data_IF_202464156964
#
_entry.id   IF_202464156964
#
_cell.length_a   1.000
_cell.length_b   1.000
_cell.length_c   1.000
_cell.angle_alpha   90.00
_cell.angle_beta   90.00
_cell.angle_gamma   90.00
#
_symmetry.space_group_name_H-M   'P 1'
#
loop_
_entity.id
_entity.type
_entity.pdbx_description
1 polymer ?
#
# COMPACT_ATOMS: atom_id res chain seq x y z
N UNK A 1 -4.40 4.09 1.35
CA UNK A 1 -3.61 3.22 1.44
C UNK A 1 -1.99 3.20 0.83
N UNK A 2 -2.02 2.34 -0.44
CA UNK A 2 -0.34 2.53 -0.83
C UNK A 2 0.32 3.79 -0.96
N UNK A 3 -0.69 4.94 -1.16
CA UNK A 3 -0.13 5.82 -1.57
C UNK A 3 0.44 6.76 0.01
N UNK A 4 0.53 5.75 1.05
CA UNK A 4 0.66 6.12 2.47
C UNK A 4 2.33 5.49 2.83
N UNK A 5 3.04 4.99 1.84
CA UNK A 5 4.61 4.53 1.69
C UNK A 5 5.08 5.18 0.57
N UNK A 6 6.72 4.76 0.83
CA UNK A 6 7.52 5.55 -0.32
C UNK A 6 7.36 4.98 -1.75
N UNK A 7 7.06 5.98 -2.81
CA UNK A 7 7.06 5.08 -4.03
C UNK A 7 7.65 4.14 -4.69
N UNK A 8 9.31 4.08 -3.97
CA UNK A 8 9.75 2.14 -4.59
C UNK A 8 9.35 1.33 -4.02
N UNK A 9 8.40 1.42 -2.55
CA UNK A 9 8.18 0.33 -1.96
C UNK A 9 6.89 -0.07 -2.85
N UNK A 10 5.61 0.97 -3.14
CA UNK A 10 4.44 1.02 -3.56
C UNK A 10 4.75 0.33 -4.76
N UNK A 11 5.70 0.27 -5.68
CA UNK A 11 6.45 -0.06 -6.88
C UNK A 11 6.09 -1.69 -6.59
N UNK A 12 7.28 -1.78 -5.80
CA UNK A 12 7.52 -3.57 -5.65
C UNK A 12 6.06 -4.18 -4.87
N UNK A 13 5.28 -3.24 -4.16
CA UNK A 13 4.16 -3.50 -4.16
C UNK A 13 3.20 -3.92 -4.96
N UNK A 14 3.33 -3.51 -5.97
CA UNK A 14 2.33 -3.07 -7.37
C UNK A 14 2.30 -4.25 -8.52
N UNK A 15 3.63 -4.65 -8.52
CA UNK A 15 4.01 -5.00 -9.52
C UNK A 15 4.56 -6.62 -8.78
N UNK A 16 4.33 -6.81 -7.77
CA UNK A 16 3.97 -8.26 -7.45
C UNK A 16 2.12 -8.63 -6.90
N UNK A 17 1.82 -7.86 -6.73
CA UNK A 17 0.10 -8.15 -6.40
C UNK A 17 -0.64 -8.11 -7.33
N UNK A 18 -0.73 -6.59 -8.12
CA UNK A 18 -1.41 -6.51 -9.34
C UNK A 18 -1.09 -6.88 -10.57
N UNK A 19 0.78 -6.88 -10.72
CA UNK A 19 0.89 -7.64 -12.24
C UNK A 19 1.47 -8.92 -12.31
N UNK A 20 1.88 -9.18 -11.03
CA UNK A 20 2.03 -10.93 -10.61
C UNK A 20 3.27 -11.16 -10.84
N UNK A 21 4.58 -10.37 -11.14
CA UNK A 21 5.74 -10.43 -11.37
C UNK A 21 6.10 -11.41 -9.80
N UNK A 22 7.37 -11.65 -10.17
CA UNK A 22 8.56 -12.59 -9.69
C UNK A 22 9.24 -11.61 -8.93
N UNK A 23 10.05 -11.23 -7.80
CA UNK A 23 11.29 -11.03 -7.39
C UNK A 23 11.72 -10.41 -8.46
N UNK A 24 12.61 -11.24 -9.26
CA UNK A 24 13.90 -11.43 -9.80
C UNK A 24 13.08 -10.62 -10.98
N UNK A 25 12.23 -10.75 -11.55
CA UNK A 25 11.88 -9.75 -13.01
C UNK A 25 11.61 -8.31 -12.51
N UNK A 26 10.82 -8.38 -10.88
CA UNK A 26 11.44 -7.09 -10.59
C UNK A 26 11.83 -6.05 -10.22
N UNK A 27 13.43 -7.38 -10.12
CA UNK A 27 14.51 -6.67 -9.51
C UNK A 27 14.89 -6.20 -11.12
N UNK A 28 14.99 -7.03 -12.00
CA UNK A 28 14.91 -6.24 -13.66
C UNK A 28 14.80 -5.10 -14.01
N UNK A 29 13.17 -5.05 -13.79
CA UNK A 29 12.38 -3.79 -14.33
C UNK A 29 12.72 -2.51 -13.41
N UNK A 30 13.27 -3.01 -11.87
CA UNK A 30 13.64 -1.52 -11.26
C UNK A 30 15.19 -1.29 -11.10
N UNK A 31 15.42 -1.74 -11.82
CA UNK A 31 17.08 -2.07 -12.26
C UNK A 31 18.09 -1.78 -11.09
N UNK A 32 17.08 -3.07 -10.08
CA UNK A 32 18.41 -2.97 -8.72
C UNK A 32 18.24 -4.39 -7.71
N UNK A 33 19.28 -4.83 -7.46
CA UNK A 33 19.45 -5.84 -6.41
C UNK A 33 17.99 -6.67 -6.08
N UNK A 34 17.94 -8.06 -6.26
CA UNK A 34 16.54 -8.38 -5.99
C UNK A 34 16.49 -8.48 -4.23
N UNK A 35 17.35 -8.44 -3.30
CA UNK A 35 17.85 -8.01 -1.93
C UNK A 35 17.26 -6.71 -1.62
N UNK A 36 17.32 -5.72 -2.96
CA UNK A 36 16.64 -4.05 -2.37
C UNK A 36 15.20 -4.81 -3.05
N UNK A 37 14.92 -5.01 -3.70
CA UNK A 37 13.21 -5.76 -3.85
C UNK A 37 12.88 -6.37 -2.61
N UNK A 38 13.28 -7.36 -2.01
CA UNK A 38 13.21 -8.13 -0.80
C UNK A 38 12.78 -6.90 0.60
N UNK A 39 13.54 -6.66 0.67
CA UNK A 39 13.81 -5.71 1.65
C UNK A 39 12.81 -4.25 1.59
N UNK A 40 12.84 -3.98 0.06
CA UNK A 40 11.47 -2.44 0.13
C UNK A 40 10.22 -3.30 0.21
N UNK A 41 9.71 -4.64 0.30
CA UNK A 41 8.74 -5.21 0.37
C UNK A 41 8.11 -5.69 1.99
N UNK A 42 9.48 -6.19 2.41
CA UNK A 42 9.27 -5.95 3.32
C UNK A 42 9.12 -4.70 4.45
N UNK A 43 9.61 -3.86 4.30
CA UNK A 43 9.23 -2.25 4.88
C UNK A 43 7.96 -1.69 4.48
N UNK A 44 7.16 -2.43 2.88
CA UNK A 44 6.30 -1.76 2.85
C UNK A 44 5.41 -2.58 3.62
N UNK A 45 5.35 -3.52 3.69
CA UNK A 45 4.12 -5.03 4.31
C UNK A 45 4.15 -4.19 5.82
N UNK A 46 5.20 -3.60 6.46
CA UNK A 46 5.43 -3.19 8.08
C UNK A 46 4.66 -1.83 8.11
N UNK A 47 4.86 -0.97 7.27
CA UNK A 47 4.21 0.01 7.53
C UNK A 47 2.95 -0.01 6.94
N UNK A 48 2.68 -0.84 5.85
CA UNK A 48 0.82 -0.95 5.91
C UNK A 48 0.27 -1.35 7.23
N UNK A 49 1.01 -2.63 7.57
CA UNK A 49 0.40 -3.07 8.68
C UNK A 49 0.11 -2.07 9.82
N UNK A 50 0.68 -1.02 10.17
CA UNK A 50 0.52 -0.17 11.11
C UNK A 50 -0.59 1.20 10.32
N UNK A 51 -0.78 1.18 9.55
CA UNK A 51 -1.39 2.19 8.83
C UNK A 51 -2.99 1.34 8.49
N UNK A 52 -3.21 0.10 8.82
CA UNK A 52 -4.54 -0.73 8.21
C UNK A 52 -5.79 -0.39 9.69
N UNK A 53 -4.93 0.07 10.89
CA UNK A 53 -6.07 0.15 12.13
C UNK A 53 -6.67 1.59 11.59
N UNK A 54 -5.45 2.16 11.22
CA UNK A 54 -5.44 4.10 11.34
C UNK A 54 -6.52 4.00 10.13
N UNK A 55 -6.37 3.37 9.06
CA UNK A 55 -7.27 3.19 7.83
C UNK A 55 -9.16 2.99 8.31
N UNK A 56 -9.01 1.70 9.30
CA UNK A 56 -10.42 0.79 9.47
C UNK A 56 -11.07 1.94 10.58
N UNK A 57 -10.73 3.11 11.08
CA UNK A 57 -11.13 4.16 11.63
C UNK A 57 -11.70 5.20 10.97
N UNK A 58 -11.32 5.06 10.37
CA UNK A 58 -11.13 6.20 9.24
C UNK A 58 -12.51 5.79 8.22
N UNK A 59 -12.31 4.82 7.68
CA UNK A 59 -14.19 4.61 7.30
C UNK A 59 -14.85 4.10 7.98
N UNK A 60 -15.25 3.96 9.03
CA UNK A 60 -16.25 3.59 9.98
C UNK A 60 -16.86 5.26 10.60
N UNK A 61 -15.89 6.28 10.54
CA UNK A 61 -16.28 7.50 10.95
C UNK A 61 -17.34 8.31 9.40
N UNK A 62 -17.01 8.10 8.52
CA UNK A 62 -17.43 8.25 7.43
C UNK A 62 -19.19 7.50 7.04
N UNK A 63 -19.21 6.32 7.99
CA UNK A 63 -20.91 5.84 7.43
C UNK A 63 -21.53 6.15 8.61
N UNK A 64 -20.95 6.98 9.65
CA UNK A 64 -21.84 7.65 10.93
C UNK A 64 -22.62 8.74 10.40
N UNK A 65 -22.15 9.05 9.37
CA UNK A 65 -22.84 10.93 8.70
C UNK A 65 -24.32 10.38 8.32
N UNK A 66 -25.11 10.95 9.22
CA UNK A 66 -26.81 11.07 8.88
C UNK A 66 -27.03 11.66 7.86
N UNK A 67 -27.78 10.58 7.20
CA UNK A 67 -28.21 11.44 5.25
C UNK A 67 -29.26 12.55 5.65
N UNK A 68 -29.71 13.06 7.34
CA UNK A 68 -30.75 13.88 6.98
C UNK A 68 -30.02 15.55 7.27
N UNK A 69 -28.84 15.81 7.61
CA UNK A 69 -28.25 17.02 7.70
C UNK A 69 -27.41 17.06 6.02
N UNK A 70 -27.95 16.88 5.04
CA UNK A 70 -27.79 17.60 3.49
C UNK A 70 -28.92 18.40 3.34
N UNK A 71 -30.32 18.11 3.62
CA UNK A 71 -31.31 19.19 2.92
C UNK A 71 -31.78 20.04 3.91
N UNK A 72 -30.96 20.93 4.95
CA UNK A 72 -30.85 22.07 5.70
C UNK A 72 -30.59 23.30 5.45
#
# INVERSE_FOLDING_TARGET
GLEMISADQRSVVELTYFSGYSYQEIAEIMDCPVNTVKTRMFHARRRLAKLLPLLQEQTNAESEIDPEVLDR
#
